data_IF_360926345635
#
_entry.id   IF_360926345635
#
_cell.length_a   1.000
_cell.length_b   1.000
_cell.length_c   1.000
_cell.angle_alpha   90.00
_cell.angle_beta   90.00
_cell.angle_gamma   90.00
#
_symmetry.space_group_name_H-M   'P 1'
#
loop_
_entity.id
_entity.type
_entity.pdbx_description
1 polymer ?
#
# COMPACT_ATOMS: atom_id res chain seq x y z
N UNK A 1 4.26 -31.63 4.06
CA UNK A 1 3.32 -30.53 3.76
C UNK A 1 2.77 -30.45 2.14
N UNK A 2 1.83 -30.73 1.32
CA UNK A 2 2.11 -30.18 -0.07
C UNK A 2 2.40 -29.10 -0.74
N UNK A 3 3.96 -29.47 -1.05
CA UNK A 3 4.40 -28.27 -1.83
C UNK A 3 3.26 -27.82 -3.09
N UNK A 4 3.11 -26.75 -3.29
CA UNK A 4 2.13 -26.10 -4.56
C UNK A 4 3.91 -25.98 -5.77
N UNK A 5 3.65 -26.59 -6.60
CA UNK A 5 4.67 -26.42 -7.73
C UNK A 5 4.88 -25.28 -8.66
N UNK A 6 3.28 -24.70 -9.11
CA UNK A 6 3.22 -24.02 -10.32
C UNK A 6 1.96 -22.66 -9.89
N UNK A 7 1.68 -21.59 -10.56
CA UNK A 7 0.76 -20.86 -10.89
C UNK A 7 -0.60 -22.01 -10.63
N UNK A 8 -0.31 -22.83 -11.54
CA UNK A 8 -1.74 -23.68 -11.63
C UNK A 8 -2.09 -24.39 -10.31
N UNK A 9 -1.54 -25.06 -9.80
CA UNK A 9 -1.22 -25.45 -8.04
C UNK A 9 -2.01 -24.52 -7.06
N UNK A 10 -1.76 -23.76 -7.75
CA UNK A 10 -1.78 -22.35 -6.58
C UNK A 10 -3.27 -21.93 -6.83
N UNK A 11 -3.64 -21.90 -7.85
CA UNK A 11 -5.08 -21.53 -8.42
C UNK A 11 -6.32 -22.57 -7.86
N UNK A 12 -5.47 -23.45 -8.23
CA UNK A 12 -6.63 -25.03 -7.56
C UNK A 12 -6.76 -25.14 -5.91
N UNK A 13 -5.25 -24.38 -5.63
CA UNK A 13 -5.64 -24.37 -3.63
C UNK A 13 -6.46 -23.39 -3.52
N UNK A 14 -6.54 -21.65 -3.67
CA UNK A 14 -7.69 -21.35 -2.91
C UNK A 14 -8.70 -21.57 -4.04
N UNK A 15 -9.13 -21.75 -5.08
CA UNK A 15 -10.14 -22.23 -5.29
C UNK A 15 -10.86 -23.67 -4.62
N UNK A 16 -10.22 -24.10 -3.96
CA UNK A 16 -10.73 -25.21 -3.00
C UNK A 16 -10.56 -24.79 -1.79
N UNK A 17 -9.93 -23.71 -1.49
CA UNK A 17 -10.47 -23.04 0.08
C UNK A 17 -11.54 -23.82 0.94
N UNK A 18 -11.50 -24.13 1.73
CA UNK A 18 -12.39 -24.11 2.74
C UNK A 18 -12.17 -23.48 4.51
N UNK A 19 -11.20 -22.27 4.80
CA UNK A 19 -10.88 -21.74 5.37
C UNK A 19 -11.87 -20.73 5.16
N UNK A 20 -12.77 -20.48 5.82
CA UNK A 20 -13.32 -18.82 5.93
C UNK A 20 -11.96 -17.62 5.73
N UNK A 21 -11.90 -16.50 5.01
CA UNK A 21 -11.29 -15.57 4.81
C UNK A 21 -12.05 -14.06 4.80
N UNK A 22 -11.73 -13.47 5.81
CA UNK A 22 -12.32 -11.66 5.44
C UNK A 22 -11.80 -11.08 5.14
N UNK A 23 -12.20 -10.11 4.38
CA UNK A 23 -11.61 -8.59 4.26
C UNK A 23 -12.42 -7.92 4.87
N UNK A 24 -11.98 -7.10 5.86
CA UNK A 24 -12.97 -6.53 6.61
C UNK A 24 -12.47 -4.77 7.08
N UNK A 25 -13.60 -3.73 6.48
CA UNK A 25 -13.18 -2.06 5.69
C UNK A 25 -14.41 -1.41 5.46
N UNK A 26 -14.26 -0.42 5.21
CA UNK A 26 -14.99 0.35 5.05
C UNK A 26 -16.23 -0.19 3.53
N UNK A 27 -15.23 -0.25 2.65
CA UNK A 27 -16.07 -1.02 1.37
C UNK A 27 -15.74 -2.24 0.93
N UNK A 28 -16.26 -2.81 -0.18
CA UNK A 28 -15.57 -4.04 -1.11
C UNK A 28 -14.02 -3.24 -1.95
N UNK A 29 -13.85 -2.01 -2.53
CA UNK A 29 -13.02 -1.73 -3.11
C UNK A 29 -12.05 -2.29 -3.36
N UNK A 30 -10.97 -1.93 -2.59
CA UNK A 30 -9.44 -2.51 -2.17
C UNK A 30 -9.32 -3.81 -3.01
N UNK A 31 -10.07 -4.75 -2.56
CA UNK A 31 -10.25 -6.13 -2.47
C UNK A 31 -11.77 -7.07 -3.86
N UNK A 32 -12.07 -5.99 -4.17
CA UNK A 32 -12.82 -6.48 -5.03
C UNK A 32 -12.27 -7.37 -6.08
N UNK A 33 -13.45 -8.54 -6.15
CA UNK A 33 -12.92 -9.90 -7.13
C UNK A 33 -12.37 -10.81 -6.75
N UNK A 34 -11.82 -10.62 -5.47
CA UNK A 34 -10.74 -12.11 -4.57
C UNK A 34 -12.43 -12.91 -4.43
N UNK A 35 -12.98 -12.70 -4.57
CA UNK A 35 -14.24 -14.10 -4.10
C UNK A 35 -14.03 -14.73 -5.27
N UNK A 36 -13.95 -14.12 -6.47
CA UNK A 36 -13.97 -14.84 -8.01
C UNK A 36 -12.79 -15.90 -7.87
N UNK A 37 -11.42 -16.18 -7.08
CA UNK A 37 -10.20 -16.88 -7.26
C UNK A 37 -10.30 -17.44 -5.68
N UNK A 38 -10.94 -17.32 -4.68
CA UNK A 38 -10.76 -17.93 -3.77
C UNK A 38 -12.10 -17.98 -3.06
N UNK A 39 -12.12 -19.81 -2.85
CA UNK A 39 -13.83 -20.09 -2.50
C UNK A 39 -13.26 -19.74 -0.81
N UNK A 40 -14.39 -19.45 -0.39
CA UNK A 40 -14.70 -18.60 1.43
C UNK A 40 -14.25 -17.76 1.64
N UNK A 41 -13.71 -17.08 0.41
CA UNK A 41 -13.51 -15.34 0.81
C UNK A 41 -15.16 -14.51 0.63
N UNK A 42 -14.66 -13.38 1.88
CA UNK A 42 -16.27 -12.39 2.02
C UNK A 42 -16.06 -11.21 2.60
N UNK A 43 -16.17 -10.28 2.14
CA UNK A 43 -15.94 -8.91 2.41
C UNK A 43 -17.39 -8.51 3.82
N UNK A 44 -16.47 -8.19 4.75
CA UNK A 44 -17.56 -7.31 5.88
C UNK A 44 -17.16 -6.30 6.23
N UNK A 45 -18.09 -5.21 5.29
CA UNK A 45 -18.08 -4.10 5.05
C UNK A 45 -19.23 -3.02 5.75
N UNK A 46 -18.70 -1.85 6.01
CA UNK A 46 -19.79 -1.06 6.82
C UNK A 46 -20.27 -0.02 5.57
N UNK A 47 -20.45 -0.59 4.66
CA UNK A 47 -21.04 0.46 3.34
C UNK A 47 -21.31 -1.27 2.03
N UNK A 48 -22.46 -1.31 2.49
CA UNK A 48 -22.64 -2.50 0.89
C UNK A 48 -22.72 -1.69 -0.55
N UNK A 49 -21.98 -1.54 -1.08
CA UNK A 49 -21.84 -1.16 -2.68
C UNK A 49 -23.09 -2.00 -3.35
N UNK A 50 -23.60 -2.83 -3.38
CA UNK A 50 -24.37 -3.55 -4.16
C UNK A 50 -25.97 -3.71 -3.82
N UNK A 51 -25.72 -3.01 -2.97
CA UNK A 51 -28.06 -2.94 -2.53
C UNK A 51 -28.01 -4.83 -2.33
N UNK A 52 -27.66 -5.10 -1.60
CA UNK A 52 -27.82 -6.51 -0.82
C UNK A 52 -27.51 -7.68 -2.08
N UNK A 53 -27.30 -7.34 -3.15
CA UNK A 53 -27.29 -8.27 -4.40
C UNK A 53 -25.96 -9.27 -4.34
N UNK A 54 -24.79 -8.80 -4.08
CA UNK A 54 -23.07 -9.51 -3.84
C UNK A 54 -23.49 -11.05 -2.75
N UNK A 55 -23.22 -12.01 -3.26
CA UNK A 55 -23.64 -13.47 -2.10
C UNK A 55 -22.47 -13.00 -1.07
N UNK A 56 -21.29 -12.45 -1.72
CA UNK A 56 -20.26 -12.59 -0.47
C UNK A 56 -19.71 -11.26 0.28
N UNK A 57 -20.85 -10.33 0.25
CA UNK A 57 -20.91 -9.03 1.01
C UNK A 57 -21.75 -9.00 1.89
N UNK A 58 -21.22 -8.84 3.32
CA UNK A 58 -22.15 -8.70 4.50
C UNK A 58 -22.06 -7.69 5.12
N UNK A 59 -22.53 -6.68 4.70
CA UNK A 59 -22.91 -5.18 5.67
C UNK A 59 -23.92 -4.99 7.04
N UNK A 60 -23.47 -5.09 8.07
CA UNK A 60 -24.33 -5.18 9.73
C UNK A 60 -25.14 -3.48 9.39
N UNK A 61 -26.17 -4.05 9.24
CA UNK A 61 -27.41 -2.47 10.16
C UNK A 61 -26.34 -1.93 11.05
N UNK A 62 -26.82 -0.26 11.45
CA UNK A 62 -26.34 0.70 12.64
C UNK A 62 -25.08 0.62 12.78
N UNK A 63 -23.99 0.55 11.99
CA UNK A 63 -22.67 1.24 11.76
C UNK A 63 -23.11 2.37 10.97
N UNK A 64 -22.06 3.27 12.11
CA UNK A 64 -22.66 4.26 12.33
C UNK A 64 -21.91 5.73 10.88
N UNK A 65 -22.39 6.45 10.23
CA UNK A 65 -21.81 6.99 8.84
C UNK A 65 -20.86 8.31 9.53
N UNK A 66 -20.71 8.04 10.63
CA UNK A 66 -19.67 9.32 11.39
C UNK A 66 -18.16 9.00 10.47
N UNK A 67 -17.31 10.15 10.00
CA UNK A 67 -16.15 10.04 9.80
C UNK A 67 -15.01 9.98 10.66
N UNK A 68 -14.46 8.33 10.64
CA UNK A 68 -14.12 8.32 11.36
C UNK A 68 -12.70 6.99 10.92
N UNK A 69 -11.46 6.95 11.50
CA UNK A 69 -9.99 6.62 10.71
C UNK A 69 -11.08 4.71 10.43
N UNK A 70 -10.62 4.45 9.48
CA UNK A 70 -11.03 3.12 8.75
C UNK A 70 -10.36 2.03 9.92
N UNK A 71 -9.17 2.18 10.76
CA UNK A 71 -9.14 1.17 12.32
C UNK A 71 -10.45 1.19 12.97
N UNK A 72 -10.58 2.69 13.30
CA UNK A 72 -12.26 2.52 13.86
C UNK A 72 -13.45 1.80 13.12
N UNK A 73 -13.46 2.34 11.91
CA UNK A 73 -14.95 0.97 10.89
C UNK A 73 -14.08 -0.39 11.35
N UNK A 74 -13.09 -0.82 11.06
CA UNK A 74 -12.81 -2.18 11.17
C UNK A 74 -13.01 -2.81 12.52
N UNK A 75 -12.78 -1.76 13.44
CA UNK A 75 -12.95 -2.03 15.15
C UNK A 75 -14.36 -2.28 15.31
N UNK A 76 -15.44 -1.61 15.29
CA UNK A 76 -16.91 -1.38 15.11
C UNK A 76 -17.58 -2.43 14.59
N UNK A 77 -17.03 -3.03 13.21
CA UNK A 77 -17.35 -4.02 12.65
C UNK A 77 -16.89 -5.05 13.35
N UNK A 78 -16.05 -5.91 13.64
CA UNK A 78 -15.65 -6.76 14.75
C UNK A 78 -15.97 -6.97 16.16
N UNK A 79 -16.99 -5.37 16.70
CA UNK A 79 -17.64 -5.84 17.87
C UNK A 79 -19.14 -5.82 17.64
N UNK A 80 -19.60 -5.65 16.11
CA UNK A 80 -21.33 -5.90 15.90
C UNK A 80 -21.34 -7.34 16.04
N UNK A 81 -22.68 -7.19 16.92
CA UNK A 81 -23.09 -8.88 16.99
C UNK A 81 -23.73 -9.51 15.66
N UNK A 82 -23.90 -8.60 14.67
CA UNK A 82 -24.83 -9.53 13.45
C UNK A 82 -22.98 -10.66 12.91
N UNK A 83 -22.18 -9.23 12.76
CA UNK A 83 -20.62 -9.75 12.71
C UNK A 83 -20.17 -10.90 13.36
N UNK A 84 -19.95 -11.24 14.51
CA UNK A 84 -19.91 -12.04 15.45
C UNK A 84 -20.74 -13.04 15.64
N UNK A 85 -21.69 -12.69 14.90
CA UNK A 85 -22.23 -14.27 14.86
C UNK A 85 -22.61 -14.83 13.36
N UNK A 86 -22.11 -14.00 12.58
CA UNK A 86 -21.51 -14.53 11.59
C UNK A 86 -20.58 -15.38 11.33
N UNK A 87 -19.65 -14.82 11.95
CA UNK A 87 -18.07 -15.74 11.30
C UNK A 87 -18.26 -16.86 12.78
N UNK A 88 -19.14 -16.70 13.58
CA UNK A 88 -19.17 -18.30 14.91
C UNK A 88 -20.33 -19.21 13.48
N UNK A 89 -21.16 -18.70 13.12
CA UNK A 89 -22.45 -19.74 12.59
C UNK A 89 -20.93 -20.36 11.16
N UNK A 90 -20.06 -19.57 10.53
CA UNK A 90 -19.35 -20.41 9.47
C UNK A 90 -18.10 -20.99 10.17
N UNK A 91 -17.65 -20.80 11.18
CA UNK A 91 -16.83 -21.64 12.02
C UNK A 91 -15.58 -21.80 11.37
N UNK A 92 -14.66 -23.14 11.73
CA UNK A 92 -13.71 -23.23 11.56
C UNK A 92 -12.64 -22.13 11.82
N UNK A 93 -11.37 -22.33 10.87
CA UNK A 93 -10.14 -21.12 11.87
C UNK A 93 -10.17 -20.03 10.77
N UNK A 94 -10.69 -19.08 10.90
CA UNK A 94 -11.08 -17.87 10.16
C UNK A 94 -9.88 -16.82 9.97
N UNK A 95 -9.69 -16.42 9.03
CA UNK A 95 -8.55 -15.74 8.88
C UNK A 95 -8.90 -13.91 8.29
N UNK A 96 -8.51 -12.83 8.55
CA UNK A 96 -8.88 -11.79 8.12
C UNK A 96 -7.57 -10.78 7.54
N UNK A 97 -7.98 -10.08 6.54
CA UNK A 97 -7.02 -9.20 5.76
C UNK A 97 -7.86 -7.97 5.62
N UNK A 98 -6.95 -6.57 6.26
CA UNK A 98 -7.53 -5.39 6.08
C UNK A 98 -6.66 -4.44 5.31
N UNK A 99 -7.42 -3.10 4.86
CA UNK A 99 -6.79 -2.21 4.58
C UNK A 99 -5.65 -1.57 5.54
N UNK A 100 -6.48 -0.88 6.88
CA UNK A 100 -5.78 -0.34 7.85
C UNK A 100 -6.32 -1.39 9.11
N UNK A 101 -5.42 -1.39 9.80
CA UNK A 101 -6.04 -2.38 11.47
C UNK A 101 -4.50 -1.73 13.04
N UNK A 102 -5.18 -1.46 13.91
CA UNK A 102 -4.43 -1.46 14.85
C UNK A 102 -3.98 -2.48 15.75
N UNK A 103 -3.36 -2.02 17.06
CA UNK A 103 -3.34 -3.15 18.48
C UNK A 103 -4.78 -3.48 18.84
N UNK A 104 -5.54 -2.56 18.70
CA UNK A 104 -7.30 -3.08 19.15
C UNK A 104 -7.86 -3.71 18.23
N UNK A 105 -7.62 -3.79 16.67
CA UNK A 105 -8.06 -4.69 16.02
C UNK A 105 -7.36 -6.20 15.93
N UNK A 106 -5.81 -6.25 16.50
CA UNK A 106 -5.28 -7.46 16.68
C UNK A 106 -6.15 -8.35 18.07
N UNK A 107 -6.38 -7.71 19.26
CA UNK A 107 -6.49 -7.92 20.19
C UNK A 107 -8.36 -8.42 20.31
N UNK A 108 -9.20 -7.78 19.21
CA UNK A 108 -10.24 -8.21 18.96
C UNK A 108 -10.53 -9.14 18.12
N UNK A 109 -9.70 -9.53 17.17
CA UNK A 109 -9.72 -10.87 16.08
C UNK A 109 -8.93 -12.24 17.25
N UNK A 110 -8.01 -12.32 18.35
CA UNK A 110 -7.32 -12.68 18.71
C UNK A 110 -8.94 -13.56 19.60
N UNK A 111 -9.99 -12.30 20.61
CA UNK A 111 -10.80 -12.62 21.06
C UNK A 111 -12.22 -13.73 20.03
N UNK A 112 -12.18 -13.20 18.78
CA UNK A 112 -12.67 -13.85 17.75
C UNK A 112 -11.87 -15.68 17.14
N UNK A 113 -11.32 -15.18 17.77
CA UNK A 113 -10.36 -16.33 17.33
C UNK A 113 -10.08 -16.52 15.56
N UNK A 114 -9.52 -15.23 15.09
CA UNK A 114 -9.37 -15.29 13.68
C UNK A 114 -7.94 -14.58 13.54
N UNK A 115 -7.64 -15.33 12.64
CA UNK A 115 -5.78 -15.09 12.63
C UNK A 115 -5.97 -13.77 11.56
N UNK A 116 -5.24 -12.69 11.34
CA UNK A 116 -5.04 -11.68 10.63
C UNK A 116 -3.64 -12.21 9.50
N UNK A 117 -3.97 -11.98 8.71
CA UNK A 117 -2.95 -12.15 7.43
C UNK A 117 -2.06 -11.11 7.27
N UNK A 118 -1.61 -10.71 7.86
CA UNK A 118 -0.50 -9.61 7.68
C UNK A 118 0.55 -9.51 8.82
N UNK A 119 1.46 -8.15 8.54
CA UNK A 119 2.41 -8.34 9.57
C UNK A 119 1.45 -7.88 10.44
N UNK A 120 2.27 -7.94 11.93
CA UNK A 120 1.22 -6.79 12.91
C UNK A 120 1.46 -5.37 12.88
N UNK A 121 0.43 -5.00 13.58
CA UNK A 121 0.50 -3.37 13.08
C UNK A 121 1.55 -2.53 13.61
N UNK A 122 2.48 -2.50 14.20
CA UNK A 122 3.50 -2.14 14.46
C UNK A 122 4.67 -2.33 13.53
N UNK A 123 4.34 -2.95 12.83
CA UNK A 123 5.59 -3.41 11.48
C UNK A 123 4.85 -2.48 10.73
N UNK A 124 3.38 -2.04 10.32
CA UNK A 124 2.82 -1.25 9.39
C UNK A 124 3.61 0.39 9.84
N UNK A 125 3.32 0.25 11.30
CA UNK A 125 3.51 1.78 11.94
C UNK A 125 5.28 1.87 11.46
N UNK A 126 6.51 0.90 11.31
CA UNK A 126 7.43 1.06 11.62
C UNK A 126 7.96 1.51 10.17
N UNK A 127 7.22 0.64 8.95
CA UNK A 127 7.61 0.78 7.70
C UNK A 127 6.68 1.88 6.80
N UNK A 128 5.80 2.02 7.18
CA UNK A 128 4.69 3.29 6.40
C UNK A 128 5.56 4.69 7.16
N UNK A 129 6.78 5.00 7.92
CA UNK A 129 7.24 6.14 8.34
C UNK A 129 7.93 6.73 7.46
N UNK A 130 7.66 8.13 6.83
CA UNK A 130 8.31 8.41 5.36
C UNK A 130 9.72 9.23 5.44
N UNK A 131 9.90 9.24 7.02
CA UNK A 131 11.28 9.21 7.33
C UNK A 131 12.26 8.63 7.54
N UNK A 132 11.53 7.21 7.95
CA UNK A 132 12.16 5.81 8.14
C UNK A 132 12.30 5.45 6.62
N UNK A 133 11.40 5.55 6.15
CA UNK A 133 11.51 5.40 4.29
C UNK A 133 12.46 5.38 3.24
N UNK A 134 13.24 6.62 4.10
CA UNK A 134 14.53 6.81 3.30
C UNK A 134 15.66 6.22 4.15
N UNK A 135 15.74 5.56 5.05
CA UNK A 135 16.97 4.74 5.48
C UNK A 135 17.23 3.57 5.05
N UNK A 136 15.16 3.58 4.79
CA UNK A 136 15.23 1.88 4.11
C UNK A 136 15.50 1.70 2.44
N UNK A 137 14.88 2.79 2.27
CA UNK A 137 15.70 3.26 0.52
C UNK A 137 17.55 3.40 0.52
N UNK A 138 17.55 3.59 1.35
CA UNK A 138 19.41 3.97 1.84
C UNK A 138 20.36 2.29 1.78
N UNK A 139 19.46 1.72 2.58
CA UNK A 139 19.84 0.26 3.14
C UNK A 139 19.62 -1.10 2.12
N UNK A 140 18.37 -0.59 1.28
CA UNK A 140 18.10 -1.20 0.03
C UNK A 140 19.40 -0.63 -1.02
N UNK A 141 19.61 0.22 -1.65
CA UNK A 141 20.37 0.81 -2.42
C UNK A 141 19.71 1.52 -3.58
N UNK A 142 18.26 1.87 -2.66
CA UNK A 142 17.21 2.77 -4.15
C UNK A 142 17.16 4.40 -3.23
N UNK A 143 17.95 5.12 -4.31
CA UNK A 143 17.62 6.41 -4.28
C UNK A 143 16.24 7.20 -3.66
N UNK A 144 16.07 8.20 -2.72
CA UNK A 144 15.47 8.96 -2.59
C UNK A 144 15.54 10.08 -3.14
N UNK A 145 15.03 11.28 -3.63
CA UNK A 145 14.72 12.41 -3.62
C UNK A 145 15.68 13.68 -2.88
N UNK A 146 17.21 14.10 -3.60
CA UNK A 146 17.91 14.42 -2.56
C UNK A 146 17.28 15.45 -1.55
N UNK A 147 17.88 14.72 -0.19
CA UNK A 147 17.45 15.10 1.07
C UNK A 147 18.13 15.08 2.52
N UNK A 148 17.63 15.53 2.95
CA UNK A 148 18.12 15.73 4.86
C UNK A 148 17.05 15.36 5.72
N UNK A 149 17.52 14.44 7.10
CA UNK A 149 16.88 13.81 7.96
C UNK A 149 17.39 15.31 9.06
N UNK A 150 16.29 15.93 10.01
CA UNK A 150 16.42 16.51 10.84
C UNK A 150 15.29 17.15 11.25
N UNK A 151 15.79 17.64 12.65
CA UNK A 151 14.54 18.34 13.64
C UNK A 151 14.21 19.63 13.65
N UNK A 152 13.37 20.32 12.92
CA UNK A 152 13.53 21.49 12.47
C UNK A 152 12.16 22.67 13.15
N UNK A 153 12.81 23.75 14.23
CA UNK A 153 11.57 24.10 14.94
C UNK A 153 11.44 25.73 14.38
N UNK A 154 12.62 26.28 13.77
CA UNK A 154 12.00 27.64 13.25
C UNK A 154 13.07 27.33 11.49
N UNK A 155 12.12 28.09 10.87
CA UNK A 155 12.53 28.95 9.20
C UNK A 155 14.43 28.96 9.05
N UNK A 156 14.81 29.62 9.83
CA UNK A 156 16.39 29.89 9.63
C UNK A 156 16.87 27.85 9.72
N UNK A 157 16.44 27.04 10.69
CA UNK A 157 16.75 26.24 10.76
C UNK A 157 16.50 25.19 9.36
N UNK A 158 15.69 25.00 9.28
CA UNK A 158 14.79 24.86 7.69
C UNK A 158 15.94 24.97 6.64
N UNK A 159 16.34 26.68 6.38
CA UNK A 159 17.40 27.08 5.65
C UNK A 159 18.90 26.36 5.60
N UNK A 160 19.02 26.51 6.64
CA UNK A 160 20.46 26.09 6.91
C UNK A 160 20.77 24.79 6.78
N UNK A 161 19.93 24.05 7.15
CA UNK A 161 19.83 22.17 6.86
C UNK A 161 19.71 22.14 5.35
N UNK A 162 18.75 22.76 4.36
CA UNK A 162 18.44 23.12 3.19
C UNK A 162 20.47 23.18 2.21
N UNK A 163 21.06 24.47 3.32
CA UNK A 163 22.12 24.67 2.56
C UNK A 163 23.09 23.72 2.77
N UNK A 164 23.53 22.93 4.31
CA UNK A 164 24.51 21.86 4.62
C UNK A 164 24.10 20.76 3.26
N UNK A 165 23.18 20.35 2.71
CA UNK A 165 22.71 19.08 1.87
C UNK A 165 22.49 19.65 0.64
N UNK A 166 22.83 21.06 0.27
CA UNK A 166 22.93 21.60 -1.51
C UNK A 166 21.44 21.49 -1.88
N UNK A 167 20.13 21.50 -0.48
CA UNK A 167 19.13 21.10 -1.49
C UNK A 167 18.53 22.56 -2.49
N UNK A 168 18.95 23.70 -2.13
CA UNK A 168 18.22 25.11 -2.98
C UNK A 168 17.24 25.09 -1.66
N UNK A 169 16.46 26.37 -2.10
CA UNK A 169 15.49 27.08 -1.40
C UNK A 169 14.07 26.88 -1.72
N UNK A 170 13.51 25.80 -2.47
CA UNK A 170 12.33 25.55 -3.36
C UNK A 170 12.54 23.97 -2.63
N UNK A 171 11.77 23.93 -1.23
CA UNK A 171 12.02 22.66 -0.67
C UNK A 171 10.52 21.69 -0.51
N UNK A 172 10.56 20.73 -0.23
CA UNK A 172 9.29 20.13 0.50
C UNK A 172 9.51 19.21 1.50
N UNK A 173 8.93 19.61 2.38
CA UNK A 173 9.07 18.75 4.02
C UNK A 173 8.06 17.80 4.13
N UNK A 174 8.47 16.54 4.41
CA UNK A 174 7.07 15.64 5.21
C UNK A 174 7.59 15.27 6.25
N UNK A 175 6.36 15.17 6.95
CA UNK A 175 6.52 14.65 8.97
C UNK A 175 6.42 13.25 8.66
N UNK A 176 6.63 11.98 9.89
CA UNK A 176 6.33 10.61 9.25
C UNK A 176 5.23 10.27 9.14
N UNK A 177 4.07 10.98 9.55
CA UNK A 177 2.75 10.02 9.19
C UNK A 177 2.11 10.67 8.63
N UNK A 178 1.00 10.64 7.56
CA UNK A 178 -0.20 11.48 7.29
C UNK A 178 -0.60 10.51 5.65
N UNK A 179 -2.18 10.26 5.20
CA UNK A 179 -2.36 10.13 4.33
C UNK A 179 -3.12 10.98 3.19
N UNK A 180 -2.96 10.86 2.15
CA UNK A 180 -3.32 11.79 0.85
C UNK A 180 -2.98 13.14 0.83
N UNK A 181 -1.48 12.95 1.05
CA UNK A 181 -0.84 14.66 0.70
C UNK A 181 -0.95 15.30 2.01
N UNK A 182 -1.72 14.76 3.29
CA UNK A 182 -1.58 15.74 4.10
C UNK A 182 -0.61 15.92 5.19
N UNK A 183 0.68 15.14 4.67
CA UNK A 183 1.84 15.01 5.92
C UNK A 183 2.88 15.77 4.67
N UNK A 184 3.08 16.35 3.67
CA UNK A 184 3.59 16.90 2.73
C UNK A 184 3.14 18.25 2.89
N UNK A 185 4.79 19.29 2.70
CA UNK A 185 4.61 20.60 2.96
C UNK A 185 5.39 21.75 1.65
N UNK A 186 4.83 21.88 0.91
CA UNK A 186 5.43 23.20 -0.28
C UNK A 186 6.36 24.33 0.70
N UNK A 187 7.62 24.40 0.72
CA UNK A 187 7.96 25.46 1.46
C UNK A 187 9.13 26.03 0.61
N UNK A 188 8.88 27.39 -0.23
CA UNK A 188 9.30 28.18 -0.93
C UNK A 188 9.87 29.70 -0.41
N UNK A 189 9.19 29.69 1.06
CA UNK A 189 9.58 31.00 1.22
C UNK A 189 8.85 30.87 3.04
N UNK A 190 9.42 31.75 3.52
CA UNK A 190 8.83 31.77 4.97
C UNK A 190 7.35 31.95 5.30
N UNK A 191 6.40 32.91 4.38
CA UNK A 191 5.13 32.86 4.33
C UNK A 191 4.49 31.31 4.29
N UNK A 192 4.87 30.24 4.03
CA UNK A 192 4.62 29.20 3.39
C UNK A 192 5.15 28.49 5.05
N UNK A 193 6.08 28.33 5.00
CA UNK A 193 6.49 28.19 6.48
C UNK A 193 5.66 28.00 7.70
N UNK A 194 5.48 29.96 7.88
CA UNK A 194 4.17 30.23 8.65
C UNK A 194 3.58 29.54 9.03
N UNK A 195 2.71 28.96 7.85
CA UNK A 195 1.15 28.02 7.73
C UNK A 195 1.53 26.74 8.56
N UNK A 196 2.96 26.09 8.47
CA UNK A 196 2.87 24.76 8.83
C UNK A 196 3.98 24.31 9.56
N UNK A 197 4.20 25.78 10.08
CA UNK A 197 5.37 25.73 11.14
C UNK A 197 5.09 24.68 12.65
N UNK A 198 3.62 24.66 13.13
CA UNK A 198 3.19 24.05 14.28
C UNK A 198 3.63 22.83 13.95
N UNK A 199 3.20 22.20 12.79
CA UNK A 199 2.57 21.19 12.08
C UNK A 199 4.20 20.27 11.91
N UNK A 200 5.25 21.20 11.47
CA UNK A 200 6.40 20.53 11.26
C UNK A 200 7.56 20.77 12.43
N UNK A 201 7.29 21.60 13.47
CA UNK A 201 8.11 21.93 14.52
C UNK A 201 7.63 20.50 15.63
N UNK A 202 6.25 20.28 15.78
CA UNK A 202 6.24 19.16 16.54
C UNK A 202 6.68 17.84 16.21
N UNK A 203 6.77 17.31 15.47
CA UNK A 203 7.72 16.32 14.85
C UNK A 203 9.49 16.47 15.32
N UNK A 204 9.70 15.22 16.00
CA UNK A 204 11.44 14.84 16.36
C UNK A 204 11.88 14.79 15.05
N UNK A 205 11.96 14.62 14.09
CA UNK A 205 12.56 14.42 12.85
C UNK A 205 11.38 14.42 11.58
N UNK A 206 11.98 14.94 10.68
CA UNK A 206 11.36 15.06 9.39
C UNK A 206 11.96 15.11 7.90
N UNK A 207 11.62 14.58 6.77
CA UNK A 207 12.28 14.46 5.40
C UNK A 207 12.29 16.44 5.08
N UNK A 208 13.45 16.57 4.99
CA UNK A 208 13.68 17.88 4.06
C UNK A 208 14.06 17.53 2.28
N UNK A 209 13.16 17.94 2.04
CA UNK A 209 14.03 17.26 0.04
C UNK A 209 14.02 18.27 -0.98
N UNK A 210 14.36 18.46 -1.54
CA UNK A 210 14.14 19.31 -2.76
C UNK A 210 13.25 18.93 -3.61
N UNK A 211 12.54 20.02 -4.21
CA UNK A 211 11.71 20.26 -5.28
C UNK A 211 11.97 20.16 -6.38
N UNK A 212 11.07 19.00 -7.09
CA UNK A 212 11.72 18.25 -8.36
C UNK A 212 10.32 18.39 -9.30
N UNK A 213 10.70 18.73 -10.56
CA UNK A 213 9.19 18.53 -11.22
C UNK A 213 9.40 17.07 -11.82
N UNK A 214 8.34 16.16 -10.96
CA UNK A 214 8.18 14.65 -11.19
C UNK A 214 6.81 14.34 -11.49
N UNK A 215 6.75 13.09 -12.30
CA UNK A 215 5.47 12.54 -12.46
C UNK A 215 5.81 11.40 -11.32
N UNK A 216 4.71 11.29 -10.42
CA UNK A 216 3.98 10.23 -9.11
C UNK A 216 3.33 9.05 -10.29
N UNK A 217 4.16 8.42 -9.54
CA UNK A 217 3.88 7.06 -9.59
C UNK A 217 3.62 5.40 -8.76
N UNK A 218 2.97 4.73 -8.56
CA UNK A 218 2.91 3.58 -7.89
C UNK A 218 3.34 2.32 -8.20
N UNK A 219 3.75 1.51 -7.34
CA UNK A 219 3.80 0.07 -7.81
C UNK A 219 3.84 -0.73 -6.98
N UNK A 220 2.55 -1.80 -6.95
CA UNK A 220 2.84 -2.36 -6.07
C UNK A 220 3.57 -4.05 -6.14
N UNK A 221 3.82 -4.75 -4.83
CA UNK A 221 4.58 -5.68 -4.91
C UNK A 221 4.35 -6.95 -3.44
N UNK A 222 4.24 -8.44 -3.80
CA UNK A 222 4.46 -8.81 -2.40
C UNK A 222 5.54 -9.55 -2.00
N UNK A 223 6.25 -9.49 -1.01
CA UNK A 223 7.16 -9.89 -0.35
C UNK A 223 6.51 -11.47 0.01
N UNK A 224 7.52 -12.70 -0.68
CA UNK A 224 6.97 -14.03 -0.58
C UNK A 224 8.14 -14.95 -0.05
N UNK A 225 8.18 -16.09 0.61
CA UNK A 225 9.83 -17.06 1.03
C UNK A 225 10.49 -16.99 -0.31
N UNK A 226 9.60 -16.95 -1.64
CA UNK A 226 9.94 -17.58 -3.42
C UNK A 226 11.07 -16.08 -3.14
N UNK A 227 10.70 -15.01 -2.71
CA UNK A 227 11.41 -13.48 -3.29
C UNK A 227 10.21 -12.69 -3.40
N UNK A 228 10.49 -11.37 -4.15
CA UNK A 228 9.84 -10.48 -4.40
C UNK A 228 8.60 -10.20 -5.43
N UNK A 229 7.37 -10.61 -5.57
CA UNK A 229 6.54 -10.37 -6.51
C UNK A 229 6.43 -9.24 -7.28
N UNK A 230 6.50 -8.81 -7.90
CA UNK A 230 6.79 -6.99 -8.43
C UNK A 230 5.52 -7.17 -9.34
N UNK A 231 4.51 -5.80 -9.42
CA UNK A 231 3.13 -5.78 -10.50
C UNK A 231 3.64 -4.93 -11.22
N UNK A 232 2.92 -4.50 -12.17
CA UNK A 232 3.30 -3.06 -13.17
C UNK A 232 3.34 -1.61 -12.30
N UNK A 233 3.90 -0.69 -13.28
CA UNK A 233 3.86 0.51 -12.77
C UNK A 233 2.74 1.26 -13.35
N UNK A 234 2.09 1.72 -12.31
CA UNK A 234 0.73 2.71 -11.94
C UNK A 234 1.12 4.19 -12.35
N UNK A 235 0.42 4.99 -13.03
CA UNK A 235 0.53 6.50 -13.07
C UNK A 235 -0.24 6.87 -11.62
N UNK A 236 0.39 7.97 -11.25
CA UNK A 236 -0.94 8.65 -10.04
C UNK A 236 -1.63 9.81 -10.69
N UNK A 237 -3.02 10.01 -10.42
CA UNK A 237 -3.73 11.16 -10.86
C UNK A 237 -3.65 11.92 -9.30
N UNK A 238 -2.54 13.10 -9.27
CA UNK A 238 -2.12 14.04 -7.92
C UNK A 238 -2.63 15.15 -8.28
N UNK A 239 -3.22 16.08 -7.51
CA UNK A 239 -3.25 17.48 -7.33
C UNK A 239 -3.95 18.28 -9.09
N UNK A 240 -4.56 17.17 -9.92
CA UNK A 240 -5.46 17.94 -10.84
C UNK A 240 -6.63 18.83 -10.51
N UNK A 241 -6.58 20.13 -11.03
CA UNK A 241 -7.15 21.07 -11.10
C UNK A 241 -8.14 21.04 -10.87
N UNK A 242 -9.41 20.50 -11.88
CA UNK A 242 -10.72 20.16 -12.10
C UNK A 242 -11.22 18.92 -11.17
N UNK A 243 -10.26 18.41 -10.40
CA UNK A 243 -10.90 17.35 -9.38
C UNK A 243 -10.34 18.03 -7.99
N UNK A 244 -9.86 18.59 -7.77
CA UNK A 244 -9.25 19.45 -6.41
C UNK A 244 -8.60 20.48 -6.55
N UNK A 245 -9.15 21.53 -5.21
CA UNK A 245 -7.95 22.66 -5.13
C UNK A 245 -7.16 22.10 -4.51
N UNK A 246 -6.62 21.41 -3.86
CA UNK A 246 -5.58 21.26 -2.89
C UNK A 246 -4.14 20.27 -3.58
N UNK A 247 -3.68 20.96 -3.80
CA UNK A 247 -2.04 20.51 -4.18
C UNK A 247 -1.79 19.40 -3.30
N UNK A 248 -1.09 18.63 -4.50
CA UNK A 248 -1.24 16.65 -3.81
C UNK A 248 -1.81 16.19 -3.35
N UNK A 249 -3.04 16.41 -3.20
CA UNK A 249 -4.07 15.21 -2.75
C UNK A 249 -4.62 14.53 -3.95
N UNK A 250 -4.09 12.85 -3.73
CA UNK A 250 -4.46 11.75 -4.78
C UNK A 250 -5.87 11.31 -4.71
N UNK A 251 -6.22 11.42 -6.44
CA UNK A 251 -7.59 10.91 -7.01
C UNK A 251 -7.78 9.66 -6.92
N UNK A 252 -6.73 8.39 -7.43
CA UNK A 252 -6.95 7.98 -8.44
C UNK A 252 -4.79 7.41 -8.75
N UNK A 253 -5.47 6.09 -9.69
CA UNK A 253 -4.50 5.14 -10.21
C UNK A 253 -4.77 5.28 -11.87
N UNK A 254 -3.62 4.91 -12.34
CA UNK A 254 -4.17 4.65 -14.11
C UNK A 254 -3.20 3.52 -14.37
N UNK A 255 -3.06 2.31 -14.90
CA UNK A 255 -2.18 1.85 -15.46
C UNK A 255 -2.48 1.71 -17.10
N UNK A 256 -0.90 2.51 -17.76
CA UNK A 256 -0.93 2.41 -19.32
C UNK A 256 0.37 2.49 -19.75
N UNK A 257 0.85 1.23 -19.86
CA UNK A 257 2.53 0.68 -20.31
C UNK A 257 3.19 1.84 -20.43
N UNK A 258 2.47 2.56 -21.66
CA UNK A 258 2.91 3.30 -22.77
C UNK A 258 3.11 5.05 -21.57
N UNK A 259 3.07 5.21 -20.88
CA UNK A 259 2.82 6.18 -19.77
C UNK A 259 4.82 6.35 -19.59
N UNK A 260 5.01 5.27 -19.47
CA UNK A 260 6.26 5.46 -19.11
C UNK A 260 7.62 4.53 -19.94
N UNK A 261 8.53 5.30 -20.32
CA UNK A 261 9.88 4.07 -20.95
C UNK A 261 9.95 3.10 -20.08
N UNK A 262 10.63 2.41 -21.22
CA UNK A 262 10.98 0.82 -20.88
C UNK A 262 11.86 1.31 -19.85
N UNK A 263 13.11 1.98 -20.00
CA UNK A 263 14.24 2.22 -18.54
C UNK A 263 13.02 2.76 -17.42
N UNK A 264 12.28 3.71 -17.45
CA UNK A 264 11.87 3.92 -16.06
C UNK A 264 11.39 2.55 -15.50
N UNK A 265 10.51 2.09 -16.13
CA UNK A 265 9.30 0.95 -15.93
C UNK A 265 10.35 -0.09 -15.10
N UNK A 266 11.89 -0.59 -15.84
CA UNK A 266 12.75 -2.03 -15.68
C UNK A 266 13.09 -0.92 -14.39
N UNK A 267 13.66 0.10 -14.22
CA UNK A 267 14.41 0.76 -12.88
C UNK A 267 13.08 0.94 -11.75
N UNK A 268 11.86 1.29 -12.02
CA UNK A 268 10.98 1.03 -11.21
C UNK A 268 10.80 -0.23 -10.41
N UNK A 269 10.84 -1.12 -11.30
CA UNK A 269 10.45 -2.82 -10.80
C UNK A 269 11.83 -3.39 -9.66
N UNK A 270 12.86 -3.12 -10.58
CA UNK A 270 14.01 -2.86 -9.95
C UNK A 270 14.38 -2.65 -8.64
N UNK A 271 13.87 -1.34 -8.23
CA UNK A 271 13.85 -0.45 -7.07
C UNK A 271 13.15 -1.36 -6.13
N UNK A 272 11.69 -2.02 -6.66
CA UNK A 272 10.34 -2.45 -5.91
C UNK A 272 10.66 -3.58 -5.13
N UNK A 273 11.25 -4.37 -6.04
CA UNK A 273 12.55 -5.78 -5.82
C UNK A 273 13.32 -5.56 -4.64
N UNK A 274 14.35 -4.60 -4.77
CA UNK A 274 15.07 -4.24 -3.74
C UNK A 274 14.74 -4.08 -2.77
N UNK A 275 14.33 -3.42 -2.06
CA UNK A 275 12.79 -2.75 -1.49
C UNK A 275 12.27 -4.18 -0.89
N UNK A 276 11.80 -4.79 -1.63
CA UNK A 276 11.17 -5.81 -0.99
C UNK A 276 12.25 -7.06 -0.22
N UNK A 277 13.39 -6.89 -0.94
CA UNK A 277 14.40 -7.89 -0.23
C UNK A 277 15.06 -7.53 0.95
N UNK A 278 15.04 -6.14 1.21
CA UNK A 278 15.11 -5.50 2.27
C UNK A 278 14.19 -5.57 3.36
N UNK A 279 12.63 -5.38 3.32
CA UNK A 279 11.98 -5.88 3.71
C UNK A 279 11.75 -7.21 4.21
N UNK A 280 12.30 -8.08 3.83
CA UNK A 280 12.44 -9.61 3.95
C UNK A 280 13.49 -9.79 5.15
N UNK A 281 14.41 -8.81 4.98
CA UNK A 281 15.94 -9.10 5.66
C UNK A 281 15.07 -8.47 7.64
N UNK A 282 14.53 -7.12 7.37
CA UNK A 282 14.12 -6.75 8.54
C UNK A 282 12.31 -6.94 8.73
N UNK A 283 12.32 -8.52 8.46
CA UNK A 283 11.08 -9.45 9.12
C UNK A 283 9.72 -9.44 8.62
N UNK A 284 9.65 -7.91 7.40
CA UNK A 284 8.41 -8.09 6.78
C UNK A 284 7.96 -8.81 5.62
N UNK A 285 6.64 -9.14 5.60
CA UNK A 285 5.77 -10.21 4.67
C UNK A 285 4.73 -9.74 3.67
N UNK A 286 4.52 -10.37 3.10
CA UNK A 286 3.44 -10.00 2.60
C UNK A 286 3.14 -8.55 1.23
N UNK A 287 2.01 -8.30 0.83
CA UNK A 287 1.99 -7.30 0.12
C UNK A 287 2.37 -5.81 0.85
N UNK A 288 2.59 -4.90 -0.08
CA UNK A 288 3.27 -3.92 -0.18
C UNK A 288 2.96 -3.00 -0.98
N UNK A 289 2.98 -1.32 -1.12
CA UNK A 289 2.82 -0.70 -2.02
C UNK A 289 4.55 0.65 -2.04
N UNK A 290 4.39 0.97 -3.21
CA UNK A 290 5.51 1.83 -3.08
C UNK A 290 5.53 3.01 -4.05
N UNK A 291 5.77 4.15 -3.89
CA UNK A 291 5.22 5.35 -4.62
C UNK A 291 6.46 6.18 -4.82
N UNK A 292 6.66 6.32 -6.38
CA UNK A 292 7.83 6.69 -6.61
C UNK A 292 8.03 8.16 -7.45
N UNK A 293 8.71 8.71 -7.54
CA UNK A 293 8.58 10.45 -8.00
C UNK A 293 9.76 9.90 -9.14
N UNK A 294 9.01 9.97 -10.32
CA UNK A 294 10.07 9.90 -11.68
C UNK A 294 10.06 12.11 -11.87
N UNK A 295 11.70 12.25 -11.97
CA UNK A 295 12.16 12.95 -12.46
C UNK A 295 11.57 13.27 -13.96
N UNK A 296 11.06 14.17 -14.13
CA UNK A 296 11.15 14.55 -15.78
C UNK A 296 12.05 15.07 -16.43
N UNK A 297 12.89 15.41 -15.88
CA UNK A 297 14.47 16.42 -16.26
C UNK A 297 14.88 14.81 -16.61
N UNK A 298 15.42 14.08 -16.04
CA UNK A 298 16.22 13.28 -16.45
C UNK A 298 15.76 12.11 -15.98
N UNK A 299 14.49 11.59 -15.79
CA UNK A 299 14.14 9.97 -16.04
C UNK A 299 14.75 9.86 -14.69
N UNK A 300 15.39 9.62 -13.70
CA UNK A 300 15.55 8.94 -12.90
C UNK A 300 14.26 8.75 -11.52
N UNK A 301 14.23 7.53 -11.14
CA UNK A 301 13.11 7.31 -10.28
C UNK A 301 13.52 7.04 -9.21
N UNK A 302 13.19 7.81 -7.81
CA UNK A 302 13.28 8.10 -6.78
C UNK A 302 11.92 7.44 -5.50
N UNK A 303 12.70 6.92 -4.97
CA UNK A 303 11.99 6.87 -3.60
C UNK A 303 10.99 7.54 -3.38
N UNK A 304 9.91 7.64 -3.00
CA UNK A 304 8.77 8.51 -2.55
C UNK A 304 8.46 8.40 -0.81
N UNK A 305 7.54 6.83 -0.93
CA UNK A 305 7.49 6.19 0.33
C UNK A 305 6.96 4.99 0.70
N UNK A 306 6.75 3.92 1.30
CA UNK A 306 6.75 2.68 1.17
C UNK A 306 5.36 2.54 1.76
N UNK A 307 4.23 1.38 1.57
CA UNK A 307 2.84 1.56 2.16
C UNK A 307 2.64 0.17 2.52
N UNK A 308 3.12 -0.60 3.43
CA UNK A 308 2.70 -2.01 3.74
C UNK A 308 1.67 -2.49 3.73
N UNK A 309 0.90 -1.89 2.95
CA UNK A 309 -0.33 -2.65 3.00
C UNK A 309 -0.72 -2.48 1.51
N UNK A 310 -2.69 -3.17 1.43
CA UNK A 310 -3.21 -2.82 0.02
C UNK A 310 -3.44 -1.03 0.24
N UNK A 311 -3.74 -0.48 -1.39
CA UNK A 311 -3.65 0.96 -1.45
C UNK A 311 -5.08 1.18 -2.28
N UNK A 312 -5.65 2.15 -2.48
CA UNK A 312 -6.37 2.67 -3.39
C UNK A 312 -5.78 2.25 -5.21
N UNK A 313 -4.89 1.46 -5.30
CA UNK A 313 -3.62 1.18 -6.75
C UNK A 313 -4.43 -0.12 -6.40
N UNK A 314 -4.68 -0.97 -5.50
CA UNK A 314 -4.57 -2.38 -5.37
C UNK A 314 -6.38 -2.96 -6.26
N UNK A 315 -7.30 -2.30 -6.16
CA UNK A 315 -8.30 -2.78 -7.46
C UNK A 315 -7.70 -2.73 -8.99
N UNK A 316 -6.61 -1.95 -9.25
CA UNK A 316 -6.23 -1.35 -10.58
C UNK A 316 -5.29 -2.52 -10.80
N UNK A 317 -4.41 -2.70 -10.28
CA UNK A 317 -3.03 -3.61 -9.88
C UNK A 317 -4.35 -5.37 -9.95
N UNK A 318 -5.13 -5.84 -9.41
CA UNK A 318 -5.51 -6.98 -9.70
C UNK A 318 -6.23 -6.96 -11.24
N UNK A 319 -6.97 -5.62 -11.56
CA UNK A 319 -7.18 -6.12 -13.10
C UNK A 319 -6.57 -6.19 -14.14
N UNK A 320 -5.47 -5.06 -13.94
CA UNK A 320 -4.28 -4.89 -15.01
C UNK A 320 -3.46 -6.28 -15.51
N UNK A 321 -3.60 -7.32 -14.91
CA UNK A 321 -3.32 -8.86 -15.33
C UNK A 321 -4.38 -9.57 -15.99
N UNK A 322 -3.86 -9.19 -17.63
CA UNK A 322 -4.80 -9.80 -18.45
C UNK A 322 -4.82 -11.72 -18.56
N UNK A 323 -3.64 -12.26 -17.77
CA UNK A 323 -3.78 -13.71 -16.99
C UNK A 323 -4.45 -13.98 -16.02
N UNK A 324 -5.50 -13.27 -15.35
CA UNK A 324 -6.18 -13.47 -14.38
C UNK A 324 -5.37 -14.14 -13.33
N UNK A 325 -4.83 -13.48 -12.89
CA UNK A 325 -3.59 -13.27 -11.28
C UNK A 325 -3.77 -12.15 -10.33
N UNK A 326 -4.32 -11.99 -9.64
CA UNK A 326 -4.27 -10.84 -8.87
C UNK A 326 -3.03 -10.73 -8.32
N UNK A 327 -1.98 -9.98 -7.88
CA UNK A 327 -0.98 -9.98 -7.41
C UNK A 327 -1.47 -10.04 -5.49
N UNK A 328 -2.32 -9.71 -5.51
CA UNK A 328 -3.07 -10.37 -4.16
C UNK A 328 -2.92 -11.84 -3.66
N UNK A 329 -2.65 -12.59 -4.66
CA UNK A 329 -3.27 -14.10 -4.21
C UNK A 329 -2.06 -14.44 -3.52
N UNK A 330 -0.45 -14.04 -4.00
CA UNK A 330 0.64 -14.28 -3.12
C UNK A 330 0.93 -13.82 -2.27
N UNK A 331 0.06 -12.82 -2.07
CA UNK A 331 -0.15 -12.52 -0.04
C UNK A 331 -0.78 -13.79 0.63
N UNK A 332 -1.79 -13.62 0.26
CA UNK A 332 -2.97 -15.15 0.60
C UNK A 332 -2.35 -16.18 0.72
N UNK A 333 -1.33 -16.81 -0.39
CA UNK A 333 -0.70 -18.04 -0.20
C UNK A 333 0.77 -17.75 0.85
N UNK A 334 0.91 -16.44 0.99
CA UNK A 334 2.14 -16.12 1.98
C UNK A 334 1.92 -16.53 3.47
N UNK A 335 0.42 -16.19 3.82
CA UNK A 335 -0.57 -16.54 5.16
C UNK A 335 -0.78 -17.72 5.29
N UNK A 336 -1.20 -18.78 4.20
CA UNK A 336 -1.71 -19.40 3.70
C UNK A 336 -1.37 -21.21 4.82
N UNK A 337 -0.12 -21.07 5.28
CA UNK A 337 0.66 -21.89 5.92
C UNK A 337 1.34 -23.01 4.85
N UNK A 338 0.75 -22.89 3.54
CA UNK A 338 0.80 -24.10 2.78
C UNK A 338 2.13 -23.68 1.60
N UNK A 339 3.25 -24.50 1.87
CA UNK A 339 4.46 -24.65 1.20
C UNK A 339 4.24 -24.52 0.01
N UNK A 340 4.74 -23.42 -1.05
CA UNK A 340 5.20 -23.08 -2.48
C UNK A 340 6.24 -22.79 -2.97
N UNK A 341 6.83 -23.12 -4.29
CA UNK A 341 7.72 -22.93 -5.06
C UNK A 341 7.14 -22.02 -6.42
N UNK A 342 7.60 -20.77 -6.12
CA UNK A 342 7.55 -19.77 -7.64
C UNK A 342 8.27 -19.25 -8.12
N UNK A 343 8.39 -19.56 -9.46
CA UNK A 343 9.51 -19.01 -10.06
C UNK A 343 9.35 -17.16 -10.59
N UNK A 344 9.98 -16.99 -9.38
CA UNK A 344 9.65 -15.25 -9.22
C UNK A 344 9.82 -14.33 -10.51
N UNK A 345 11.08 -14.86 -10.91
CA UNK A 345 11.89 -13.87 -12.36
C UNK A 345 11.23 -14.58 -13.47
N UNK A 346 10.35 -15.80 -13.52
CA UNK A 346 9.29 -15.97 -14.59
C UNK A 346 7.94 -15.03 -14.39
N UNK A 347 7.56 -14.83 -13.05
CA UNK A 347 6.62 -13.75 -13.10
C UNK A 347 6.41 -12.56 -12.89
N UNK A 348 8.21 -12.01 -12.13
CA UNK A 348 8.22 -10.44 -12.51
C UNK A 348 8.56 -10.20 -14.14
N UNK A 349 8.99 -11.26 -14.76
CA UNK A 349 9.14 -11.03 -16.28
C UNK A 349 7.97 -10.71 -16.89
N UNK A 350 6.76 -11.38 -16.72
CA UNK A 350 5.68 -11.43 -17.54
C UNK A 350 4.30 -9.98 -16.98
N UNK A 351 4.90 -9.27 -15.65
CA UNK A 351 3.96 -8.17 -15.38
C UNK A 351 5.04 -7.10 -15.58
N UNK A 352 6.37 -7.32 -16.52
CA UNK A 352 7.07 -6.68 -16.95
C UNK A 352 6.83 -6.08 -18.83
N UNK A 353 6.17 -7.35 -19.20
CA UNK A 353 5.58 -7.27 -20.56
C UNK A 353 4.07 -6.40 -20.70
N UNK A 354 4.18 -5.60 -21.10
CA UNK A 354 2.92 -4.48 -21.94
C UNK A 354 1.87 -4.97 -22.47
N UNK A 355 2.73 -6.47 -23.24
CA UNK A 355 1.28 -6.80 -24.19
C UNK A 355 0.45 -7.59 -22.85
N UNK A 356 0.96 -8.23 -21.61
CA UNK A 356 0.52 -8.89 -20.68
C UNK A 356 -0.35 -8.01 -19.59
N UNK A 357 -0.53 -6.66 -19.64
CA UNK A 357 -0.98 -5.45 -18.87
C UNK A 357 -2.15 -4.76 -19.64
N UNK A 358 -3.39 -5.18 -18.72
CA UNK A 358 -4.77 -4.02 -19.71
C UNK A 358 -5.08 -2.91 -18.98
N UNK A 359 -4.68 -2.03 -19.98
CA UNK A 359 -4.89 -0.76 -19.23
C UNK A 359 -6.21 -0.19 -18.98
N UNK A 360 -6.14 0.11 -17.62
CA UNK A 360 -7.20 0.69 -16.77
C UNK A 360 -6.89 1.51 -15.72
N UNK A 361 -8.11 2.87 -15.18
CA UNK A 361 -8.27 3.36 -14.69
C UNK A 361 -9.20 3.65 -13.33
#
# INVERSE_FOLDING_TARGET
MKELADIADAQRFLRQNRRPIYYVGHTTHHLLGMDAWVNGFTYICRVDCFDGRHPNVFAPPGIGHDDVPEEEVVNRLLRNKDVTDLIARRGGSPAAVFLMFDEETEALCADLGIEIWFPPASARARFGDKVATVRLGDAAGVPSVPNALARVEAYEGLLQTADRAGLGRDLVVQTPFGVSGQSTFFIANEAEWQQRASQIAAEREVKIMKRIDCRSSTLEACVTACGTVVGPLLSEIIGHEDLTPKEGAWYGNEVFPEAFTEEVRAKARDHAAMLGDQLLKDGYRGYFDVDFLIDQDNGEVYLGEVNPRVTGASPITSRADRTGLPLFLFHLLEFSGVGFKLDVEALNARWADPRQIDSCS
#
